data_IF_190235663903
#
_entry.id   IF_190235663903
#
_cell.length_a   1.000
_cell.length_b   1.000
_cell.length_c   1.000
_cell.angle_alpha   90.00
_cell.angle_beta   90.00
_cell.angle_gamma   90.00
#
_symmetry.space_group_name_H-M   'P 1'
#
loop_
_entity.id
_entity.type
_entity.pdbx_description
1 polymer ?
#
# COMPACT_ATOMS: atom_id res chain seq x y z
N UNK A 1 56.28 -19.44 -30.93
CA UNK A 1 55.23 -18.68 -31.24
C UNK A 1 54.87 -18.35 -29.97
N UNK A 2 54.49 -16.82 -30.27
CA UNK A 2 53.92 -15.42 -29.63
C UNK A 2 53.79 -15.39 -27.85
N UNK A 3 54.49 -14.97 -27.55
CA UNK A 3 54.13 -14.45 -26.09
C UNK A 3 52.44 -13.32 -26.44
N UNK A 4 52.12 -12.66 -25.23
CA UNK A 4 51.94 -11.70 -24.94
C UNK A 4 50.82 -10.93 -23.56
N UNK A 5 51.11 -10.85 -22.37
CA UNK A 5 50.47 -9.80 -21.33
C UNK A 5 49.14 -9.35 -21.83
N UNK A 6 48.42 -8.97 -20.58
CA UNK A 6 47.32 -8.14 -20.31
C UNK A 6 46.48 -8.42 -18.83
N UNK A 7 46.88 -8.02 -18.33
CA UNK A 7 46.97 -6.30 -17.08
C UNK A 7 45.75 -6.90 -15.97
N UNK A 8 45.80 -6.69 -15.02
CA UNK A 8 45.08 -6.52 -13.75
C UNK A 8 44.07 -5.73 -13.71
N UNK A 9 43.11 -5.39 -12.98
CA UNK A 9 42.17 -4.20 -12.84
C UNK A 9 41.55 -4.85 -11.83
N UNK A 10 42.33 -4.60 -10.53
CA UNK A 10 41.75 -4.30 -8.76
C UNK A 10 40.90 -3.24 -8.93
N UNK A 11 39.89 -3.79 -9.22
CA UNK A 11 38.56 -2.91 -9.02
C UNK A 11 37.69 -2.87 -7.22
N UNK A 12 38.76 -1.85 -6.51
CA UNK A 12 37.89 -1.34 -5.58
C UNK A 12 37.11 -0.74 -5.11
N UNK A 13 36.02 -1.44 -5.54
CA UNK A 13 34.89 -1.16 -5.30
C UNK A 13 34.50 -0.46 -3.55
N UNK A 14 34.84 0.97 -3.16
CA UNK A 14 34.68 1.36 -1.86
C UNK A 14 32.90 1.63 -1.72
N UNK A 15 32.67 0.62 -1.04
CA UNK A 15 31.45 -0.07 -0.07
C UNK A 15 31.10 1.46 0.49
N UNK A 16 30.38 2.53 0.04
CA UNK A 16 29.95 4.08 0.43
C UNK A 16 28.72 3.00 1.98
N UNK A 17 29.43 2.71 3.51
CA UNK A 17 28.78 2.75 4.28
C UNK A 17 27.19 3.11 4.39
N UNK A 18 26.51 2.18 4.97
CA UNK A 18 24.88 2.50 5.04
C UNK A 18 25.00 3.41 6.41
N UNK A 19 25.08 4.61 5.95
CA UNK A 19 23.90 5.94 7.00
C UNK A 19 23.22 4.92 7.55
N UNK A 20 23.30 4.40 8.83
CA UNK A 20 22.05 4.26 9.89
C UNK A 20 21.69 5.36 10.36
N UNK A 21 20.03 5.21 9.86
CA UNK A 21 19.04 6.36 10.64
C UNK A 21 19.25 6.76 12.02
N UNK A 22 18.61 7.07 12.53
CA UNK A 22 18.61 6.84 14.12
C UNK A 22 18.19 5.64 14.95
N UNK A 23 18.49 5.35 15.76
CA UNK A 23 17.75 4.30 16.32
C UNK A 23 15.88 4.12 16.57
N UNK A 24 15.63 3.41 16.12
CA UNK A 24 13.88 3.42 16.03
C UNK A 24 13.33 3.86 14.49
N UNK A 25 14.21 4.55 13.98
CA UNK A 25 13.18 4.94 12.38
C UNK A 25 13.41 3.91 11.41
N UNK A 26 12.51 3.53 10.39
CA UNK A 26 12.46 3.09 9.44
C UNK A 26 13.76 3.49 8.16
N UNK A 27 13.98 2.46 7.69
CA UNK A 27 15.19 2.89 6.34
C UNK A 27 14.35 3.74 5.26
N UNK A 28 15.12 4.95 5.17
CA UNK A 28 14.83 5.94 4.39
C UNK A 28 14.27 5.50 2.85
N UNK A 29 13.46 5.38 2.31
CA UNK A 29 12.92 5.11 0.79
C UNK A 29 14.15 5.61 0.11
N UNK A 30 15.20 5.09 -0.76
CA UNK A 30 15.91 5.88 -1.52
C UNK A 30 15.59 6.03 -2.94
N UNK A 31 14.84 7.09 -3.43
CA UNK A 31 14.53 7.56 -4.57
C UNK A 31 15.61 6.90 -6.08
N UNK A 32 15.34 6.57 -6.67
CA UNK A 32 16.66 6.31 -8.00
C UNK A 32 16.44 7.89 -8.59
N UNK A 33 17.48 8.33 -8.95
CA UNK A 33 18.28 9.62 -9.67
C UNK A 33 17.09 8.90 -11.58
N UNK A 34 16.37 10.21 -11.42
CA UNK A 34 15.55 10.43 -12.95
C UNK A 34 16.69 10.21 -13.69
N UNK A 35 16.27 9.30 -14.56
CA UNK A 35 17.11 8.52 -16.12
C UNK A 35 17.70 10.05 -16.28
N UNK A 36 19.10 10.02 -16.67
CA UNK A 36 19.56 10.97 -17.45
C UNK A 36 19.39 11.58 -18.83
N UNK A 37 18.38 12.84 -18.59
CA UNK A 37 18.14 13.36 -20.40
C UNK A 37 19.26 13.90 -20.83
N UNK A 38 19.66 12.66 -21.85
CA UNK A 38 20.42 13.42 -22.71
C UNK A 38 19.78 14.17 -23.98
N UNK A 39 20.66 15.59 -23.73
CA UNK A 39 20.23 16.51 -24.53
C UNK A 39 20.20 16.28 -25.66
N UNK A 40 19.39 15.13 -26.26
CA UNK A 40 19.53 15.51 -28.14
C UNK A 40 19.51 16.90 -28.62
N UNK A 41 19.71 17.39 -29.89
CA UNK A 41 19.54 18.70 -30.25
C UNK A 41 18.13 18.82 -29.94
N UNK A 42 17.48 19.98 -30.34
CA UNK A 42 15.84 20.64 -30.24
C UNK A 42 15.68 20.54 -31.90
N UNK A 43 15.24 19.40 -32.08
CA UNK A 43 14.52 19.76 -33.37
C UNK A 43 13.55 20.70 -33.75
N UNK A 44 13.94 21.41 -34.29
CA UNK A 44 12.66 22.88 -34.71
C UNK A 44 11.31 22.79 -34.90
N UNK A 45 10.35 23.18 -34.24
CA UNK A 45 9.16 23.01 -35.02
C UNK A 45 8.92 23.40 -35.66
N UNK A 46 8.36 22.58 -36.84
CA UNK A 46 7.79 23.17 -38.27
C UNK A 46 6.54 23.96 -38.02
N UNK A 47 6.39 25.16 -37.55
CA UNK A 47 5.45 25.67 -37.97
C UNK A 47 4.31 25.29 -39.47
N UNK A 48 3.61 24.29 -39.10
CA UNK A 48 2.88 24.41 -39.73
C UNK A 48 1.61 25.69 -40.24
N UNK A 49 1.60 26.43 -40.82
CA UNK A 49 0.83 27.41 -41.43
C UNK A 49 -0.57 26.65 -41.53
N UNK A 50 -1.62 27.68 -40.96
CA UNK A 50 -3.18 26.89 -41.11
C UNK A 50 -3.48 28.02 -42.50
N UNK A 51 -3.84 27.28 -43.43
CA UNK A 51 -4.84 28.50 -44.50
C UNK A 51 -5.68 28.51 -43.96
N UNK A 52 -5.36 29.84 -43.93
CA UNK A 52 -6.74 30.84 -43.40
C UNK A 52 -7.92 30.82 -44.65
N UNK A 53 -8.76 29.92 -44.98
CA UNK A 53 -9.65 30.10 -45.70
C UNK A 53 -11.30 30.61 -45.71
N UNK A 54 -12.02 30.74 -46.50
CA UNK A 54 -13.10 31.83 -46.01
C UNK A 54 -14.30 30.90 -45.69
N UNK A 55 -13.94 29.62 -45.35
CA UNK A 55 -15.32 28.84 -44.84
C UNK A 55 -14.84 28.95 -42.80
N UNK A 56 -15.42 28.87 -42.13
CA UNK A 56 -15.42 28.20 -40.47
C UNK A 56 -15.63 26.72 -40.90
N UNK A 57 -15.08 26.03 -40.49
CA UNK A 57 -14.71 24.36 -40.42
C UNK A 57 -15.30 24.56 -38.77
N UNK A 58 -16.60 24.69 -38.51
CA UNK A 58 -16.95 24.56 -37.06
C UNK A 58 -16.43 23.13 -36.65
N UNK A 59 -15.41 22.86 -36.48
CA UNK A 59 -15.52 21.33 -35.60
C UNK A 59 -16.03 21.16 -34.33
N UNK A 60 -17.07 20.56 -35.17
CA UNK A 60 -18.41 19.92 -33.55
C UNK A 60 -17.16 19.58 -32.40
N UNK A 61 -17.46 20.25 -31.03
CA UNK A 61 -17.15 20.03 -29.81
C UNK A 61 -17.14 18.63 -29.99
N UNK A 62 -15.18 17.76 -29.40
CA UNK A 62 -15.31 16.58 -29.05
C UNK A 62 -16.88 16.36 -28.32
N UNK A 63 -17.18 14.99 -28.44
CA UNK A 63 -18.35 14.24 -27.87
C UNK A 63 -17.88 14.60 -26.24
N UNK A 64 -18.67 14.70 -25.25
CA UNK A 64 -18.03 14.44 -23.66
C UNK A 64 -17.31 13.72 -23.41
N UNK A 65 -16.12 13.22 -22.55
CA UNK A 65 -15.71 11.97 -22.58
C UNK A 65 -17.00 10.92 -21.83
N UNK A 66 -17.30 9.96 -22.29
CA UNK A 66 -17.94 8.59 -21.94
C UNK A 66 -17.87 9.00 -20.41
N UNK A 67 -19.22 9.31 -19.97
CA UNK A 67 -19.16 9.34 -18.02
C UNK A 67 -18.31 8.25 -17.23
N UNK A 68 -17.03 8.43 -17.43
CA UNK A 68 -16.28 7.40 -16.00
C UNK A 68 -17.51 7.11 -15.11
N UNK A 69 -18.55 6.68 -14.28
CA UNK A 69 -19.18 6.63 -13.99
C UNK A 69 -18.47 6.92 -12.40
N UNK A 70 -19.00 8.28 -12.05
CA UNK A 70 -18.56 9.26 -11.01
C UNK A 70 -19.15 7.88 -10.07
N UNK A 71 -17.44 7.46 -9.59
CA UNK A 71 -17.49 6.83 -8.14
C UNK A 71 -18.11 7.57 -7.19
N UNK A 72 -19.14 7.19 -6.45
CA UNK A 72 -19.39 7.85 -5.47
C UNK A 72 -18.10 7.74 -4.40
N UNK A 73 -17.60 9.35 -4.64
CA UNK A 73 -16.33 9.37 -3.93
C UNK A 73 -17.01 9.70 -2.55
N UNK A 74 -17.69 9.79 -2.43
CA UNK A 74 -18.15 10.05 -0.65
C UNK A 74 -18.34 9.78 0.39
N UNK A 75 -18.90 8.27 0.20
CA UNK A 75 -19.48 7.56 1.01
C UNK A 75 -18.22 6.14 1.73
N UNK A 76 -17.22 5.97 0.85
CA UNK A 76 -16.31 4.98 0.68
C UNK A 76 -14.91 5.81 1.55
N UNK A 77 -14.72 6.88 1.48
CA UNK A 77 -13.32 7.47 1.94
C UNK A 77 -12.62 7.19 3.10
N UNK A 78 -13.38 6.35 4.06
CA UNK A 78 -13.10 6.05 5.39
C UNK A 78 -12.96 4.29 6.03
N UNK A 79 -13.38 3.76 4.76
CA UNK A 79 -13.51 2.29 5.33
C UNK A 79 -12.51 1.35 5.67
N UNK A 80 -12.07 1.09 6.87
CA UNK A 80 -11.28 0.36 7.61
C UNK A 80 -10.31 1.54 7.93
N UNK A 81 -10.33 2.37 8.42
CA UNK A 81 -9.35 3.96 8.50
C UNK A 81 -9.08 3.45 9.97
N UNK A 82 -10.09 3.21 10.66
CA UNK A 82 -10.46 3.12 12.20
C UNK A 82 -9.95 1.97 12.34
N UNK A 83 -9.93 0.93 12.31
CA UNK A 83 -9.76 -0.58 12.60
C UNK A 83 -8.46 -0.21 13.29
N UNK A 84 -7.52 -0.37 12.48
CA UNK A 84 -6.03 -0.08 13.41
C UNK A 84 -5.91 0.42 14.56
N UNK A 85 -6.47 2.07 15.13
CA UNK A 85 -6.67 2.48 16.52
C UNK A 85 -7.89 1.84 17.60
N UNK A 86 -8.79 1.40 16.90
CA UNK A 86 -9.77 0.51 17.57
C UNK A 86 -9.00 -0.53 18.03
N UNK A 87 -7.91 -1.33 16.80
CA UNK A 87 -7.31 -2.39 17.05
C UNK A 87 -6.66 -2.17 18.64
N UNK A 88 -5.49 -1.31 18.34
CA UNK A 88 -4.80 -1.13 19.33
C UNK A 88 -5.28 -0.43 20.58
N UNK A 89 -6.48 0.53 20.72
CA UNK A 89 -6.98 0.46 21.84
C UNK A 89 -7.33 -0.82 22.77
N UNK A 90 -8.24 -1.90 21.91
CA UNK A 90 -8.45 -3.02 22.49
C UNK A 90 -7.26 -3.93 22.75
N UNK A 91 -6.52 -3.98 22.24
CA UNK A 91 -4.88 -4.70 22.67
C UNK A 91 -4.34 -4.34 23.66
N UNK A 92 -4.55 -2.99 23.54
CA UNK A 92 -3.78 -2.01 25.81
C UNK A 92 -4.89 -2.46 26.46
N UNK A 93 -6.38 -2.72 26.25
CA UNK A 93 -7.37 -2.29 27.44
C UNK A 93 -6.99 -4.24 27.97
N UNK A 94 -7.05 -3.36 29.21
CA UNK A 94 -7.01 -4.57 30.41
C UNK A 94 -8.62 -4.99 31.19
N UNK A 95 -9.82 -4.11 30.36
CA UNK A 95 -10.94 -4.25 31.25
C UNK A 95 -11.47 -5.08 30.16
N UNK A 96 -11.69 -6.20 30.41
CA UNK A 96 -13.32 -6.67 29.11
C UNK A 96 -14.41 -6.04 28.75
N UNK A 97 -14.78 -5.25 29.51
CA UNK A 97 -16.05 -4.25 29.72
C UNK A 97 -15.85 -2.92 29.02
N UNK A 98 -14.73 -2.29 28.70
CA UNK A 98 -14.50 -0.81 28.65
C UNK A 98 -15.38 -0.67 27.09
N UNK A 99 -15.92 -1.85 26.30
CA UNK A 99 -16.16 -1.59 25.35
C UNK A 99 -15.63 -1.35 23.69
N UNK A 100 -13.89 -1.51 24.21
CA UNK A 100 -12.93 -1.71 23.40
C UNK A 100 -13.17 -2.47 22.10
N UNK A 101 -13.81 -3.82 22.34
CA UNK A 101 -13.89 -4.74 21.17
C UNK A 101 -15.23 -4.56 20.61
N UNK A 102 -15.93 -4.43 21.51
CA UNK A 102 -17.30 -3.70 20.18
C UNK A 102 -16.78 -2.83 19.29
N UNK A 103 -16.43 -1.51 19.90
CA UNK A 103 -15.90 -1.10 18.39
C UNK A 103 -15.30 -0.99 17.51
N UNK A 104 -14.17 -2.68 17.57
CA UNK A 104 -13.34 -3.10 17.16
C UNK A 104 -14.34 -4.37 15.58
N UNK A 105 -15.00 -4.76 16.61
CA UNK A 105 -15.70 -5.31 16.16
C UNK A 105 -17.10 -4.57 14.93
N UNK A 106 -17.21 -3.12 15.19
CA UNK A 106 -18.31 -2.25 14.43
C UNK A 106 -17.22 -1.79 13.20
N UNK A 107 -16.38 -1.50 13.38
CA UNK A 107 -15.53 -1.25 11.95
C UNK A 107 -15.06 -2.22 11.20
N UNK A 108 -14.55 -3.98 11.60
CA UNK A 108 -14.90 -4.67 11.07
C UNK A 108 -15.79 -5.06 10.30
N UNK A 109 -17.53 -5.15 11.00
CA UNK A 109 -18.52 -4.56 10.27
C UNK A 109 -18.57 -3.96 8.79
N UNK A 110 -18.31 -2.99 9.10
CA UNK A 110 -18.44 -1.97 8.45
C UNK A 110 -17.52 -2.35 7.03
N UNK A 111 -16.43 -2.88 7.09
CA UNK A 111 -15.27 -3.28 6.14
C UNK A 111 -16.13 -4.88 5.94
N UNK A 112 -16.64 -5.54 6.78
CA UNK A 112 -17.88 -6.96 5.89
C UNK A 112 -18.40 -6.71 4.79
N UNK A 113 -19.37 -5.71 5.49
CA UNK A 113 -20.41 -5.09 4.22
C UNK A 113 -20.10 -4.39 3.27
N UNK A 114 -18.77 -3.38 3.45
CA UNK A 114 -17.87 -2.99 2.32
C UNK A 114 -17.79 -4.05 1.26
N UNK A 115 -16.88 -5.03 1.40
CA UNK A 115 -16.16 -5.72 0.52
C UNK A 115 -17.44 -6.87 0.49
N UNK A 116 -18.97 -7.04 0.81
CA UNK A 116 -19.59 -7.70 0.61
C UNK A 116 -19.90 -7.19 -0.97
N UNK A 117 -20.15 -5.51 -0.81
CA UNK A 117 -21.18 -4.78 -1.88
C UNK A 117 -20.36 -4.24 -2.91
N UNK A 118 -18.67 -4.49 -2.71
CA UNK A 118 -17.51 -4.03 -3.48
C UNK A 118 -16.70 -5.01 -3.56
N UNK A 119 -16.61 -5.72 -3.42
CA UNK A 119 -15.58 -6.69 -3.42
C UNK A 119 -15.07 -7.39 -4.80
N UNK A 120 -14.02 -8.17 -4.63
CA UNK A 120 -13.29 -8.52 -3.64
C UNK A 120 -12.08 -7.98 -2.71
N UNK A 121 -11.97 -6.67 -3.37
CA UNK A 121 -10.58 -5.90 -2.97
C UNK A 121 -11.28 -4.77 -2.55
N UNK A 122 -10.83 -3.83 -1.61
CA UNK A 122 -11.50 -2.48 -1.44
C UNK A 122 -12.15 -1.39 -2.64
N UNK A 123 -11.29 -1.37 -3.51
CA UNK A 123 -12.06 -0.87 -4.87
C UNK A 123 -12.32 -1.74 -6.02
N UNK A 124 -12.99 -3.02 -5.79
CA UNK A 124 -13.80 -3.80 -6.95
C UNK A 124 -12.55 -4.77 -7.12
N UNK A 125 -12.48 -5.06 -8.65
CA UNK A 125 -11.73 -6.70 -8.74
C UNK A 125 -9.95 -6.63 -8.45
N UNK A 126 -9.80 -5.51 -8.31
CA UNK A 126 -8.22 -5.00 -8.02
C UNK A 126 -7.83 -4.41 -7.18
N UNK A 127 -5.77 -4.69 -6.64
CA UNK A 127 -5.82 -4.34 -5.60
C UNK A 127 -5.24 -3.25 -5.67
N UNK A 128 -5.20 -1.74 -4.89
CA UNK A 128 -5.62 -0.49 -4.59
C UNK A 128 -3.88 -0.41 -3.84
N UNK A 129 -4.18 1.18 -3.59
CA UNK A 129 -3.33 1.65 -2.78
C UNK A 129 -4.29 1.37 -0.75
N UNK A 130 -5.59 1.49 -1.39
CA UNK A 130 -6.16 1.25 0.28
C UNK A 130 -5.88 -0.02 0.80
N UNK A 131 -5.85 -1.29 -0.58
CA UNK A 131 -5.65 -2.44 0.06
C UNK A 131 -4.18 -2.75 0.92
N UNK A 132 -3.07 -2.03 0.21
CA UNK A 132 -1.72 -1.85 0.79
C UNK A 132 -1.71 -1.18 1.58
N UNK A 133 -2.03 -0.22 2.22
CA UNK A 133 -2.38 0.16 3.21
C UNK A 133 -3.10 -0.24 4.31
N UNK A 134 -3.71 -0.90 4.31
CA UNK A 134 -4.72 -1.97 5.64
C UNK A 134 -3.97 -3.28 5.18
N UNK A 135 -3.62 -3.59 4.71
CA UNK A 135 -3.55 -5.50 4.71
C UNK A 135 -2.37 -5.63 5.98
N UNK A 136 -0.84 -4.72 5.93
CA UNK A 136 -0.20 -4.63 7.31
C UNK A 136 -1.17 -4.47 8.57
N UNK A 137 -1.78 -3.43 8.69
CA UNK A 137 -2.85 -3.43 10.15
C UNK A 137 -3.33 -4.46 10.46
N UNK A 138 -4.36 -5.18 9.13
CA UNK A 138 -4.81 -6.55 9.51
C UNK A 138 -4.06 -7.48 10.13
N UNK A 139 -2.53 -7.36 9.64
CA UNK A 139 -1.74 -8.74 10.09
C UNK A 139 -1.42 -8.12 11.31
N UNK A 140 -1.05 -6.96 11.30
CA UNK A 140 -1.00 -6.79 13.13
C UNK A 140 -1.84 -7.28 14.00
N UNK A 141 -3.53 -7.22 13.75
CA UNK A 141 -4.25 -7.04 14.80
C UNK A 141 -4.74 -8.53 14.80
N UNK A 142 -4.28 -9.61 13.39
CA UNK A 142 -4.40 -11.05 13.21
C UNK A 142 -3.84 -11.69 14.66
N UNK A 143 -1.99 -11.56 14.35
CA UNK A 143 -1.26 -12.12 15.26
C UNK A 143 -1.22 -11.46 16.09
N UNK A 144 -1.22 -9.63 16.88
CA UNK A 144 -0.91 -9.30 18.42
C UNK A 144 -2.66 -9.82 19.25
N UNK A 145 -3.90 -10.02 18.54
CA UNK A 145 -4.34 -10.03 19.52
C UNK A 145 -4.74 -11.61 19.36
N UNK A 146 -4.50 -12.50 18.53
CA UNK A 146 -4.90 -13.94 18.67
C UNK A 146 -3.69 -14.17 19.82
N UNK A 147 -2.31 -13.85 19.72
CA UNK A 147 -1.72 -14.19 20.67
C UNK A 147 -1.78 -13.48 22.75
N UNK A 148 -2.26 -11.93 22.63
CA UNK A 148 -2.17 -11.44 23.98
C UNK A 148 -3.55 -11.34 24.66
N UNK A 149 -4.47 -11.93 24.16
CA UNK A 149 -6.25 -11.96 24.03
C UNK A 149 -6.37 -13.23 23.64
N UNK A 150 -6.18 -13.87 22.92
CA UNK A 150 -6.50 -15.66 22.46
C UNK A 150 -7.62 -15.08 21.60
N UNK A 151 -7.97 -13.90 21.06
CA UNK A 151 -8.99 -13.40 19.99
C UNK A 151 -8.62 -13.31 18.84
N UNK A 152 -9.91 -13.80 17.64
CA UNK A 152 -9.72 -13.86 16.36
C UNK A 152 -10.74 -12.77 15.88
N UNK A 153 -10.43 -12.55 14.73
CA UNK A 153 -11.61 -12.20 13.78
C UNK A 153 -12.81 -13.33 13.70
N UNK A 154 -13.87 -12.56 14.36
CA UNK A 154 -15.03 -13.83 13.90
C UNK A 154 -15.88 -14.35 12.93
N UNK A 155 -15.87 -15.68 12.34
CA UNK A 155 -15.73 -16.73 11.38
C UNK A 155 -16.99 -16.20 10.66
N UNK A 156 -18.24 -15.26 11.31
CA UNK A 156 -19.19 -15.12 10.21
C UNK A 156 -18.72 -13.52 9.42
N UNK A 157 -17.31 -12.98 9.54
CA UNK A 157 -17.06 -12.14 8.47
C UNK A 157 -16.13 -12.79 7.63
N UNK A 158 -17.22 -13.61 6.78
CA UNK A 158 -16.40 -14.09 5.27
C UNK A 158 -15.80 -13.44 4.48
N UNK A 159 -16.25 -12.54 4.11
CA UNK A 159 -15.33 -11.68 3.35
C UNK A 159 -14.31 -10.90 3.96
N UNK A 160 -14.21 -10.77 5.06
CA UNK A 160 -13.19 -9.83 5.74
C UNK A 160 -11.54 -10.91 5.97
N UNK A 161 -12.59 -12.32 6.13
CA UNK A 161 -11.46 -13.53 5.99
C UNK A 161 -10.96 -13.95 4.56
N UNK A 162 -11.95 -13.79 3.72
CA UNK A 162 -11.14 -13.95 2.13
C UNK A 162 -10.35 -13.19 1.72
N UNK A 163 -10.49 -11.88 2.06
CA UNK A 163 -10.27 -10.26 1.86
C UNK A 163 -8.58 -10.34 2.25
N UNK A 164 -8.60 -11.25 3.33
CA UNK A 164 -6.93 -11.12 4.51
C UNK A 164 -6.12 -12.48 3.96
N UNK A 165 -7.19 -13.66 3.53
CA UNK A 165 -6.45 -14.85 2.69
C UNK A 165 -5.68 -14.36 1.39
N UNK A 166 -6.83 -13.54 1.32
CA UNK A 166 -5.85 -13.53 -0.54
C UNK A 166 -5.13 -12.20 -0.93
N UNK A 167 -4.66 -11.58 0.26
CA UNK A 167 -3.62 -10.02 0.78
C UNK A 167 -2.84 -11.29 0.84
N UNK A 168 -2.95 -11.74 1.97
CA UNK A 168 -1.68 -12.89 3.14
C UNK A 168 -0.99 -13.83 2.14
N UNK A 169 -1.89 -14.07 1.29
CA UNK A 169 -1.33 -15.22 0.82
C UNK A 169 -0.33 -14.50 -0.67
N UNK A 170 -0.80 -13.28 -1.19
CA UNK A 170 0.67 -13.27 -2.44
C UNK A 170 1.84 -12.98 -1.75
N UNK A 171 2.68 -13.07 -2.84
CA UNK A 171 4.28 -13.13 -3.04
C UNK A 171 4.33 -12.30 -2.44
N UNK A 172 4.50 -10.82 -2.82
CA UNK A 172 4.68 -9.16 -2.32
C UNK A 172 4.58 -9.08 -1.25
N UNK A 173 3.39 -9.73 -0.22
CA UNK A 173 3.34 -10.38 1.27
C UNK A 173 4.09 -10.36 2.06
N UNK A 174 3.84 -11.79 1.28
CA UNK A 174 5.48 -12.92 1.87
C UNK A 174 6.43 -12.66 2.37
N UNK A 175 6.88 -11.77 0.83
CA UNK A 175 8.26 -11.03 0.97
C UNK A 175 8.53 -10.31 2.06
N UNK A 176 7.34 -9.50 2.24
CA UNK A 176 7.73 -7.76 3.05
C UNK A 176 6.86 -8.03 5.05
N UNK A 177 6.61 -9.39 4.99
CA UNK A 177 5.47 -9.14 6.36
C UNK A 177 6.46 -9.78 7.24
N UNK A 178 6.59 -8.85 8.55
CA UNK A 178 7.35 -9.36 9.45
C UNK A 178 6.87 -10.84 10.21
N UNK A 179 8.26 -11.81 10.57
CA UNK A 179 8.04 -12.88 10.98
C UNK A 179 6.76 -13.09 12.44
N UNK A 180 6.22 -13.43 12.94
CA UNK A 180 5.13 -13.44 14.13
C UNK A 180 5.63 -13.05 15.43
N UNK A 181 6.84 -13.46 15.43
CA UNK A 181 8.28 -13.60 16.46
C UNK A 181 8.12 -12.13 16.99
N UNK A 182 8.83 -11.67 16.03
CA UNK A 182 9.03 -9.95 15.83
C UNK A 182 8.26 -9.35 16.04
N UNK A 183 7.21 -9.22 15.19
CA UNK A 183 5.95 -8.54 15.64
C UNK A 183 5.18 -8.64 16.77
N UNK A 184 5.51 -9.65 17.85
CA UNK A 184 4.68 -10.19 18.79
C UNK A 184 5.88 -9.13 19.91
N UNK A 185 7.42 -9.47 19.67
CA UNK A 185 7.76 -8.74 20.66
C UNK A 185 8.51 -7.29 20.44
N UNK A 186 7.83 -6.63 18.99
CA UNK A 186 7.63 -5.17 19.46
C UNK A 186 6.24 -4.72 19.95
N UNK A 187 5.38 -5.46 19.86
CA UNK A 187 3.90 -5.19 20.83
C UNK A 187 3.97 -5.67 22.29
N UNK A 188 5.11 -6.08 22.34
CA UNK A 188 4.96 -6.92 24.42
C UNK A 188 4.80 -5.73 25.19
N UNK A 189 6.29 -4.53 24.95
CA UNK A 189 6.11 -3.55 25.45
C UNK A 189 5.28 -2.56 25.29
N UNK A 190 4.55 -2.81 24.45
CA UNK A 190 3.31 -1.53 24.12
C UNK A 190 2.11 -2.40 25.10
N UNK A 191 2.03 -3.76 25.49
CA UNK A 191 1.03 -4.15 25.68
C UNK A 191 1.14 -4.30 27.28
N UNK A 192 2.22 -4.36 28.14
CA UNK A 192 2.38 -4.84 29.58
C UNK A 192 3.34 -4.11 29.86
N UNK A 193 3.13 -2.14 28.92
CA UNK A 193 3.38 -1.08 29.73
C UNK A 193 1.96 0.04 30.72
#
# INVERSE_FOLDING_TARGET
>A
MASLVLLMLSTTATARRARHGPPGELPPIRKPPPPSVISGPRVSPVLRSVPTGPNPITSDPPPPPPNHERFQADEDKGVGSKIFSCFTTFLKSKDPNDGSEKALLTELQALEEHLKAHGPFINGQNISAADLSLAPKLYHLQVALEHFKGWKIPEDLTNVHAYTEALFSRESFIKTKAAKEHLIAGWAPKVNA
#
